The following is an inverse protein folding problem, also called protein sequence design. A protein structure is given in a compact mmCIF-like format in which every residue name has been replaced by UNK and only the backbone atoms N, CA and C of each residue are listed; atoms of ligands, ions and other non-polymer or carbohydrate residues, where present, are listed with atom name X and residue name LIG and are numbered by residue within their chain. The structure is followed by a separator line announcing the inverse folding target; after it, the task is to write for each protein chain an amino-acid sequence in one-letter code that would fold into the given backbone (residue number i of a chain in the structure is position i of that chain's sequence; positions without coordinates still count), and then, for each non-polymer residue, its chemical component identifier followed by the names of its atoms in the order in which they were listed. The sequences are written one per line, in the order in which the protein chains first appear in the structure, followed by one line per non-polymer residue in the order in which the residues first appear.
data_IF_163843463161
#
_entry.id   IF_163843463161
#
_cell.length_a   1.000
_cell.length_b   1.000
_cell.length_c   1.000
_cell.angle_alpha   90.00
_cell.angle_beta   90.00
_cell.angle_gamma   90.00
#
_symmetry.space_group_name_H-M   'P 1'
#
loop_
_entity.id
_entity.type
_entity.pdbx_description
1 polymer ?
#
# COMPACT_ATOMS: atom_id res chain seq x y z
N UNK A 1 25.02 17.17 -15.89
CA UNK A 1 24.61 17.78 -15.14
C UNK A 1 22.62 17.26 -15.79
N UNK A 2 22.32 16.31 -14.88
CA UNK A 2 20.87 15.88 -16.01
C UNK A 2 20.32 16.93 -15.58
N UNK A 3 19.76 17.69 -16.71
CA UNK A 3 18.64 18.53 -16.42
C UNK A 3 17.23 18.07 -16.13
N UNK A 4 16.30 18.81 -14.99
CA UNK A 4 15.47 18.05 -14.63
C UNK A 4 14.20 17.47 -15.70
N UNK A 5 14.11 18.09 -16.37
CA UNK A 5 13.38 17.38 -17.74
C UNK A 5 13.83 16.15 -18.00
N UNK A 6 15.35 15.58 -17.92
CA UNK A 6 15.50 14.60 -18.40
C UNK A 6 15.09 13.16 -17.67
N UNK A 7 15.41 14.24 -16.20
CA UNK A 7 15.27 12.62 -15.02
C UNK A 7 13.95 12.34 -14.86
N UNK A 8 12.59 13.49 -15.09
CA UNK A 8 11.53 13.14 -15.41
C UNK A 8 11.07 12.17 -16.58
N UNK A 9 11.57 12.55 -17.47
CA UNK A 9 11.20 11.82 -18.79
C UNK A 9 11.57 10.04 -18.09
N UNK A 10 12.92 9.82 -18.45
CA UNK A 10 13.62 8.67 -18.03
C UNK A 10 12.88 8.22 -16.59
N UNK A 11 12.23 8.87 -15.83
CA UNK A 11 11.49 8.45 -14.73
C UNK A 11 9.95 7.13 -15.24
N UNK A 12 9.60 8.55 -15.64
CA UNK A 12 8.27 8.05 -16.57
C UNK A 12 8.13 7.53 -17.40
N UNK A 13 9.41 7.06 -18.17
CA UNK A 13 9.42 6.36 -19.40
C UNK A 13 9.56 4.61 -18.87
N UNK A 14 10.32 4.65 -18.11
CA UNK A 14 10.75 3.27 -17.21
C UNK A 14 9.76 3.16 -16.45
N UNK A 15 9.09 3.91 -15.52
CA UNK A 15 7.32 3.71 -14.91
C UNK A 15 6.43 3.14 -15.81
N UNK A 16 6.20 3.69 -17.03
CA UNK A 16 5.01 3.22 -18.04
C UNK A 16 5.44 1.75 -18.86
N UNK A 17 6.50 1.76 -19.14
CA UNK A 17 6.77 0.07 -19.64
C UNK A 17 7.26 -0.81 -18.38
N UNK A 18 7.69 -0.46 -17.23
CA UNK A 18 7.33 -1.79 -15.95
C UNK A 18 6.31 -2.10 -16.03
N UNK A 19 4.75 -0.88 -16.18
CA UNK A 19 3.74 -0.99 -15.39
C UNK A 19 2.81 -1.36 -16.85
N UNK A 20 3.61 -1.25 -17.63
CA UNK A 20 2.70 -2.01 -19.58
C UNK A 20 2.97 -3.66 -19.23
N UNK A 21 4.55 -4.20 -18.66
CA UNK A 21 4.76 -5.26 -18.61
C UNK A 21 4.44 -5.82 -17.67
N UNK A 22 3.80 -5.21 -16.40
CA UNK A 22 3.25 -5.51 -15.49
C UNK A 22 1.79 -6.06 -15.41
N UNK A 23 0.92 -5.26 -15.97
CA UNK A 23 -0.37 -5.34 -17.41
C UNK A 23 -0.58 -6.49 -17.47
N UNK A 24 0.45 -6.89 -18.47
CA UNK A 24 0.12 -7.85 -19.48
C UNK A 24 0.27 -9.27 -18.70
N UNK A 25 1.58 -9.28 -17.56
CA UNK A 25 1.41 -10.21 -17.13
C UNK A 25 0.17 -10.42 -16.10
N UNK A 26 -0.62 -9.49 -15.82
CA UNK A 26 -2.18 -9.30 -15.25
C UNK A 26 -1.66 -9.02 -13.26
N UNK A 27 -0.51 -8.73 -13.31
CA UNK A 27 0.15 -8.31 -12.06
C UNK A 27 -0.23 -6.91 -11.72
N UNK A 28 -0.41 -6.86 -10.17
CA UNK A 28 -0.48 -5.47 -9.73
C UNK A 28 0.37 -4.17 -10.33
N UNK A 29 0.01 -3.28 -10.87
CA UNK A 29 0.87 -1.76 -11.43
C UNK A 29 2.16 -1.42 -10.33
N UNK A 30 1.73 -1.45 -8.85
CA UNK A 30 2.58 -0.79 -7.86
C UNK A 30 3.48 -1.87 -7.69
N UNK A 31 3.81 -2.95 -8.26
CA UNK A 31 4.77 -3.63 -8.17
C UNK A 31 5.88 -3.14 -10.03
N UNK A 32 5.24 -3.27 -10.55
CA UNK A 32 5.79 -2.03 -11.56
C UNK A 32 6.29 -0.97 -11.00
N UNK A 33 6.03 0.08 -10.42
CA UNK A 33 6.72 1.00 -10.28
C UNK A 33 7.62 0.99 -8.92
N UNK A 34 7.70 -0.44 -8.36
CA UNK A 34 8.46 -0.53 -7.20
C UNK A 34 9.75 -1.01 -7.89
N UNK A 35 9.54 -2.08 -9.05
CA UNK A 35 10.53 -2.36 -10.13
C UNK A 35 11.45 -1.34 -10.89
N UNK A 36 10.21 -0.62 -10.99
CA UNK A 36 10.99 0.45 -11.68
C UNK A 36 11.76 1.62 -11.28
N UNK A 37 11.78 1.66 -10.01
CA UNK A 37 12.88 2.41 -8.99
C UNK A 37 13.30 1.59 -8.67
N UNK A 38 13.80 0.75 -8.29
CA UNK A 38 14.70 -0.62 -8.27
C UNK A 38 16.38 -0.59 -8.99
N UNK A 39 15.26 -0.70 -10.43
CA UNK A 39 16.30 -0.90 -11.98
C UNK A 39 17.01 0.40 -11.77
N UNK A 40 16.06 1.68 -11.83
CA UNK A 40 16.94 3.26 -12.22
C UNK A 40 17.32 3.52 -11.20
N UNK A 41 17.42 2.83 -9.78
CA UNK A 41 18.17 3.39 -8.69
C UNK A 41 19.73 3.50 -8.69
N UNK A 42 20.17 4.00 -7.36
CA UNK A 42 21.57 4.27 -7.57
C UNK A 42 22.26 3.07 -7.39
N UNK A 43 21.66 1.82 -6.77
CA UNK A 43 21.67 0.62 -6.07
C UNK A 43 21.76 -0.28 -7.42
N UNK A 44 21.40 0.16 -8.46
CA UNK A 44 21.18 -0.82 -9.79
C UNK A 44 21.78 -0.14 -11.02
N UNK A 45 20.95 0.35 -11.96
CA UNK A 45 21.77 0.83 -13.16
C UNK A 45 22.68 2.44 -12.44
N UNK A 46 21.92 2.81 -11.72
CA UNK A 46 22.69 4.59 -11.42
C UNK A 46 21.86 5.86 -12.51
N UNK A 47 20.95 5.20 -12.56
CA UNK A 47 20.78 6.53 -14.12
C UNK A 47 20.17 7.21 -12.98
N UNK A 48 19.67 7.40 -12.04
CA UNK A 48 19.09 8.28 -11.37
C UNK A 48 19.36 8.49 -10.32
N UNK A 49 20.43 9.70 -9.45
CA UNK A 49 21.58 9.93 -8.67
C UNK A 49 20.46 10.11 -7.41
N UNK A 50 21.44 10.01 -6.05
CA UNK A 50 20.18 10.58 -4.98
C UNK A 50 20.61 12.07 -4.94
N UNK A 51 19.92 12.74 -5.16
CA UNK A 51 19.87 14.18 -5.28
C UNK A 51 18.65 14.96 -4.35
N UNK A 52 19.03 15.91 -4.34
CA UNK A 52 17.80 16.70 -3.67
C UNK A 52 16.54 16.82 -4.09
N UNK A 53 16.34 17.19 -5.27
CA UNK A 53 15.21 17.16 -6.64
C UNK A 53 14.84 15.63 -6.60
N UNK A 54 15.41 14.30 -6.70
CA UNK A 54 14.62 13.55 -6.62
C UNK A 54 13.79 12.79 -5.71
N UNK A 55 14.23 13.42 -4.14
CA UNK A 55 13.68 13.53 -3.14
C UNK A 55 12.58 14.26 -2.49
N UNK A 56 12.29 15.12 -3.50
CA UNK A 56 11.30 16.55 -3.36
C UNK A 56 10.20 16.18 -4.01
N UNK A 57 10.94 15.59 -5.66
CA UNK A 57 9.55 15.01 -6.27
C UNK A 57 8.76 13.82 -6.04
N UNK A 58 9.57 12.50 -4.84
CA UNK A 58 9.01 11.52 -4.62
C UNK A 58 8.48 12.12 -2.76
N UNK A 59 8.70 13.36 -2.05
CA UNK A 59 7.77 13.75 -0.98
C UNK A 59 6.28 14.01 -1.73
N UNK A 60 6.40 15.08 -3.10
CA UNK A 60 5.11 15.45 -3.93
C UNK A 60 4.15 14.05 -3.88
N UNK A 61 4.97 13.49 -4.58
CA UNK A 61 4.45 11.88 -4.94
C UNK A 61 3.91 11.23 -3.67
N UNK A 62 4.23 11.30 -2.69
CA UNK A 62 3.55 10.75 -1.59
C UNK A 62 2.62 11.50 -1.01
N UNK A 63 3.00 12.86 -0.92
CA UNK A 63 1.38 13.83 -0.38
C UNK A 63 0.18 13.92 -1.32
N UNK A 64 0.51 13.57 -3.09
CA UNK A 64 -0.52 13.30 -4.00
C UNK A 64 -1.43 11.81 -3.84
N UNK A 65 -0.13 10.86 -3.16
CA UNK A 65 -1.04 9.66 -2.89
C UNK A 65 -1.74 9.94 -1.93
N UNK A 66 -1.32 10.40 -0.60
CA UNK A 66 -1.73 10.55 0.58
C UNK A 66 -3.53 11.11 0.31
N UNK A 67 -3.39 12.02 -0.20
CA UNK A 67 -4.48 13.03 -0.76
C UNK A 67 -5.53 12.18 -1.90
N UNK A 68 -5.36 11.57 -2.79
CA UNK A 68 -6.00 10.52 -3.39
C UNK A 68 -6.32 9.73 -2.81
N UNK A 69 -5.99 8.72 -2.03
CA UNK A 69 -6.63 8.10 -0.74
C UNK A 69 -7.60 8.54 0.17
N UNK A 70 -7.28 9.50 0.34
CA UNK A 70 -8.21 10.91 1.32
C UNK A 70 -9.52 11.11 0.06
N UNK A 71 -9.14 11.37 -1.00
CA UNK A 71 -10.81 11.38 -1.78
C UNK A 71 -11.34 10.05 -2.48
N UNK A 72 -11.21 9.21 -2.14
CA UNK A 72 -11.04 8.11 -2.36
C UNK A 72 -12.30 7.26 -1.46
N UNK A 73 -11.98 8.00 0.03
CA UNK A 73 -12.83 8.31 1.20
C UNK A 73 -13.59 8.34 1.32
N UNK A 74 -14.82 7.31 1.66
CA UNK A 74 -16.58 7.92 1.88
C UNK A 74 -16.51 7.84 3.47
N UNK A 75 -16.87 9.05 4.03
CA UNK A 75 -17.12 9.16 5.19
C UNK A 75 -18.97 8.28 5.20
N UNK A 76 -20.22 9.13 4.79
CA UNK A 76 -21.06 8.15 4.68
C UNK A 76 -20.75 6.87 4.91
N UNK A 77 -20.05 6.21 4.22
CA UNK A 77 -20.27 4.95 3.87
C UNK A 77 -19.00 4.20 5.53
N UNK A 78 -18.27 5.23 5.91
CA UNK A 78 -17.17 4.67 7.42
C UNK A 78 -18.84 4.90 8.31
N UNK A 79 -19.28 5.89 8.66
CA UNK A 79 -20.57 6.33 9.70
C UNK A 79 -21.88 4.66 9.23
N UNK A 80 -22.16 4.61 8.50
CA UNK A 80 -23.04 3.44 8.08
C UNK A 80 -22.15 2.30 8.85
N UNK A 81 -21.10 1.79 8.25
CA UNK A 81 -20.17 0.98 9.05
C UNK A 81 -19.55 0.79 10.53
N UNK A 82 -19.52 1.56 10.92
CA UNK A 82 -18.66 2.10 11.83
C UNK A 82 -18.64 0.66 12.89
N UNK A 83 -19.69 0.45 13.46
CA UNK A 83 -19.37 -0.79 14.18
C UNK A 83 -18.86 -2.06 13.61
N UNK A 84 -18.80 -2.59 12.65
CA UNK A 84 -18.00 -3.56 11.59
C UNK A 84 -16.50 -2.93 11.87
N UNK A 85 -16.02 -1.71 11.46
CA UNK A 85 -15.14 -0.94 10.86
C UNK A 85 -14.18 -0.88 12.44
N UNK A 86 -14.59 -0.11 13.43
CA UNK A 86 -13.98 0.03 14.89
C UNK A 86 -14.36 -1.53 15.90
N UNK A 87 -15.26 -2.09 15.60
CA UNK A 87 -15.15 -3.26 16.43
C UNK A 87 -14.25 -4.73 15.57
N UNK A 88 -14.91 -5.17 14.83
CA UNK A 88 -14.21 -6.27 13.79
C UNK A 88 -13.14 -5.96 13.22
N UNK A 89 -12.79 -4.64 12.25
CA UNK A 89 -11.39 -4.55 11.48
C UNK A 89 -10.12 -4.27 13.09
N UNK A 90 -10.66 -3.43 13.95
CA UNK A 90 -9.45 -3.12 14.95
C UNK A 90 -9.38 -4.51 15.38
N UNK A 91 -9.96 -5.50 16.04
CA UNK A 91 -9.95 -6.96 16.44
C UNK A 91 -8.73 -7.69 15.71
N UNK A 92 -9.35 -7.77 14.13
CA UNK A 92 -8.05 -8.40 13.53
C UNK A 92 -7.32 -7.41 13.52
N UNK A 93 -6.84 -6.45 12.75
CA UNK A 93 -5.56 -6.13 12.90
C UNK A 93 -5.21 -6.58 14.22
N UNK A 94 -5.52 -6.34 15.39
CA UNK A 94 -4.65 -6.40 17.05
C UNK A 94 -4.25 -7.82 17.40
N UNK A 95 -5.18 -8.62 16.62
CA UNK A 95 -4.56 -9.93 16.69
C UNK A 95 -3.68 -10.96 16.00
N UNK A 96 -3.95 -9.60 14.82
CA UNK A 96 -2.72 -9.88 13.79
C UNK A 96 -1.64 -9.84 14.07
N UNK A 97 -1.54 -8.46 14.38
CA UNK A 97 -0.22 -8.37 15.31
C UNK A 97 0.02 -8.91 16.24
N UNK A 98 -0.60 -9.11 17.39
CA UNK A 98 -0.65 -9.82 18.14
C UNK A 98 0.06 -11.26 17.97
N UNK A 99 -0.22 -11.87 17.02
CA UNK A 99 0.16 -13.46 16.38
C UNK A 99 1.22 -13.37 15.75
N UNK A 100 1.78 -12.24 14.98
CA UNK A 100 2.72 -12.38 14.64
C UNK A 100 4.00 -11.84 15.75
N UNK A 101 3.66 -10.69 16.37
CA UNK A 101 4.12 -10.29 18.06
C UNK A 101 4.97 -12.11 18.81
N UNK A 102 3.99 -12.72 19.10
CA UNK A 102 4.14 -14.24 19.49
C UNK A 102 5.17 -15.01 18.61
N UNK A 103 5.16 -15.28 17.41
CA UNK A 103 5.63 -15.68 16.37
C UNK A 103 7.25 -15.44 16.40
N UNK A 104 7.40 -14.06 16.12
CA UNK A 104 9.14 -13.25 16.29
C UNK A 104 9.27 -13.70 17.22
N UNK A 105 8.49 -13.69 18.91
CA UNK A 105 9.18 -13.89 20.00
C UNK A 105 9.73 -15.28 19.97
N UNK A 106 9.13 -15.97 19.29
CA UNK A 106 9.50 -17.52 19.73
C UNK A 106 10.95 -17.92 18.50
N UNK A 107 11.08 -16.51 18.39
CA UNK A 107 12.45 -17.02 16.81
C UNK A 107 13.26 -15.99 17.62
N UNK A 108 13.25 -16.00 18.72
CA UNK A 108 14.61 -14.90 19.16
C UNK A 108 14.14 -13.52 18.90
N UNK A 109 13.70 -12.70 18.30
CA UNK A 109 13.44 -11.41 18.00
C UNK A 109 13.04 -10.70 18.98
N UNK A 110 13.32 -9.27 18.84
CA UNK A 110 12.93 -8.28 19.95
C UNK A 110 11.47 -7.61 19.77
N UNK A 111 10.75 -7.63 20.70
CA UNK A 111 9.23 -6.65 20.91
C UNK A 111 9.08 -5.68 19.61
N UNK A 112 10.00 -4.95 19.46
CA UNK A 112 9.83 -4.25 18.74
C UNK A 112 10.15 -4.36 17.24
N UNK A 113 10.64 -5.06 16.90
CA UNK A 113 10.53 -5.68 15.63
C UNK A 113 9.69 -6.96 15.24
N UNK A 114 8.95 -7.64 16.47
CA UNK A 114 7.67 -7.80 16.21
C UNK A 114 6.30 -7.37 15.84
N UNK A 115 6.59 -5.99 17.05
CA UNK A 115 5.54 -5.04 16.70
C UNK A 115 5.45 -4.64 15.04
N UNK A 116 6.90 -3.67 14.74
CA UNK A 116 6.79 -3.48 13.11
C UNK A 116 6.60 -4.25 12.81
N UNK A 117 6.94 -5.56 12.09
CA UNK A 117 6.75 -7.05 11.54
C UNK A 117 5.01 -6.90 11.11
N UNK A 118 4.26 -7.09 12.24
CA UNK A 118 2.98 -7.26 12.83
C UNK A 118 1.53 -6.32 12.13
N UNK A 119 2.65 -4.91 12.81
CA UNK A 119 2.03 -3.75 11.53
C UNK A 119 2.00 -3.86 10.35
N UNK A 120 2.85 -4.21 9.36
CA UNK A 120 3.45 -5.06 8.11
C UNK A 120 2.72 -5.64 7.94
N UNK A 121 2.24 -7.20 8.60
CA UNK A 121 1.57 -8.23 7.93
C UNK A 121 0.32 -8.02 8.12
N UNK A 122 -0.26 -7.17 9.14
CA UNK A 122 -1.79 -7.02 9.40
C UNK A 122 -2.44 -6.11 7.97
N UNK A 123 -1.80 -5.47 7.47
CA UNK A 123 -2.33 -4.40 6.28
C UNK A 123 -2.77 -5.09 5.03
N UNK A 124 -3.48 -5.12 4.66
CA UNK A 124 -4.26 -5.99 3.03
C UNK A 124 -4.23 -4.38 1.98
N UNK A 125 -4.49 -5.18 0.77
CA UNK A 125 -4.23 -4.21 -0.38
C UNK A 125 -5.94 -3.90 -0.69
N UNK A 126 -6.92 -2.93 -0.69
CA UNK A 126 -8.05 -2.71 -1.04
C UNK A 126 -8.13 -2.72 -2.14
N UNK A 127 -7.15 -2.39 -2.98
CA UNK A 127 -7.78 -2.45 -4.71
C UNK A 127 -7.81 -3.83 -4.72
N UNK A 128 -7.12 -4.46 -4.75
CA UNK A 128 -6.90 -6.34 -4.99
C UNK A 128 -8.50 -6.48 -4.20
N UNK A 129 -8.16 -6.26 -2.90
CA UNK A 129 -9.74 -7.82 -2.36
C UNK A 129 -10.97 -6.98 -2.49
N UNK A 130 -11.21 -5.90 -2.68
CA UNK A 130 -12.30 -5.07 -3.19
C UNK A 130 -12.66 -5.95 -4.72
N UNK A 131 -11.88 -5.49 -6.25
CA UNK A 131 -11.47 -5.55 -7.11
C UNK A 131 -12.00 -7.74 -6.89
N UNK A 132 -11.58 -8.10 -6.18
CA UNK A 132 -11.89 -9.99 -6.06
C UNK A 132 -13.46 -9.89 -5.88
N UNK A 133 -13.55 -9.46 -4.64
CA UNK A 133 -15.34 -9.45 -4.43
C UNK A 133 -16.43 -8.86 -5.12
N UNK A 134 -15.60 -7.46 -6.22
CA UNK A 134 -16.63 -7.34 -7.51
C UNK A 134 -16.93 -8.87 -8.24
N UNK A 135 -15.76 -9.16 -8.87
CA UNK A 135 -15.45 -10.07 -9.73
C UNK A 135 -16.27 -10.98 -9.43
N UNK A 136 -15.85 -11.78 -7.86
CA UNK A 136 -16.72 -12.72 -7.20
C UNK A 136 -18.66 -12.75 -7.11
N UNK A 137 -18.50 -11.64 -7.65
CA UNK A 137 -20.08 -10.78 -6.67
C UNK A 137 -20.63 -10.99 -5.34
N UNK A 138 -19.52 -10.76 -4.64
CA UNK A 138 -19.50 -11.10 -3.07
C UNK A 138 -19.55 -9.64 -2.24
N UNK A 139 -19.77 -8.95 -2.81
CA UNK A 139 -19.39 -7.36 -1.95
C UNK A 139 -20.57 -7.09 -1.32
N UNK A 140 -21.28 -7.23 -1.57
CA UNK A 140 -22.78 -7.24 -0.45
C UNK A 140 -23.01 -8.63 0.27
N UNK A 141 -22.72 -9.54 0.46
CA UNK A 141 -22.68 -10.69 0.90
C UNK A 141 -22.42 -9.92 2.45
N UNK A 142 -22.71 -10.83 3.75
CA UNK A 142 -22.06 -10.75 5.00
C UNK A 142 -20.48 -10.65 5.23
N UNK A 143 -19.67 -11.90 4.51
CA UNK A 143 -18.80 -11.75 5.01
C UNK A 143 -17.77 -10.65 3.65
N UNK A 144 -18.58 -10.45 2.95
CA UNK A 144 -17.81 -8.90 2.11
C UNK A 144 -17.87 -7.78 2.45
N UNK A 145 -19.08 -7.30 3.45
CA UNK A 145 -19.02 -6.23 4.28
C UNK A 145 -17.98 -6.20 5.19
N UNK A 146 -17.93 -7.46 5.92
CA UNK A 146 -16.91 -7.32 6.95
C UNK A 146 -15.16 -7.46 6.54
N UNK A 147 -14.72 -7.98 5.89
CA UNK A 147 -13.46 -7.84 4.78
C UNK A 147 -13.71 -6.24 4.27
N UNK A 148 -14.72 -5.83 3.46
CA UNK A 148 -14.47 -4.13 3.63
C UNK A 148 -14.19 -3.19 4.59
N UNK A 149 -15.09 -3.50 5.83
CA UNK A 149 -14.85 -2.93 6.97
C UNK A 149 -13.70 -3.33 7.85
N UNK A 150 -12.68 -4.49 7.33
CA UNK A 150 -11.52 -4.40 8.28
C UNK A 150 -10.64 -3.19 6.95
N UNK A 151 -10.62 -3.52 5.89
CA UNK A 151 -10.06 -2.66 4.82
C UNK A 151 -10.33 -1.39 4.83
N UNK A 152 -11.57 -0.65 5.50
CA UNK A 152 -11.70 0.71 5.75
C UNK A 152 -11.19 0.95 7.00
N UNK A 153 -10.72 -0.07 8.11
CA UNK A 153 -10.43 0.25 9.60
C UNK A 153 -8.55 0.49 9.02
N UNK A 154 -7.96 -0.32 8.01
CA UNK A 154 -6.63 -0.23 7.93
C UNK A 154 -6.16 0.72 7.18
N UNK A 155 -7.21 0.88 6.32
CA UNK A 155 -7.04 2.59 5.32
C UNK A 155 -6.96 4.04 6.51
N UNK A 156 -8.28 3.85 7.49
CA UNK A 156 -8.02 4.77 8.62
C UNK A 156 -6.62 4.62 10.20
N UNK A 157 -5.83 3.39 9.86
CA UNK A 157 -5.09 3.61 10.78
C UNK A 157 -3.92 3.86 10.10
N UNK A 158 -3.60 4.08 8.31
CA UNK A 158 -2.47 4.06 7.57
C UNK A 158 -2.44 5.99 7.68
N UNK A 159 -3.69 6.40 7.62
CA UNK A 159 -3.13 7.67 7.47
C UNK A 159 -3.48 8.72 8.51
N UNK A 160 -2.39 9.55 8.82
CA UNK A 160 -1.80 10.27 10.00
C UNK A 160 -2.88 11.17 10.03
#
# INVERSE_FOLDING_TARGET
MYNTLQLVLILLATAVLAVVVFRLLRLPPMLGYLLAGIVIGPHALGWIPEAAETRHLAEFGVVFLMFSIGLEFSLPKLVTMKRIVFGFGTIQVCATILIVMVVTWMIGLDWRAGLALGGVLAMSSTAIVSKLLVERLELNSHHGRQIIGVLLFQDLAVVP
#
